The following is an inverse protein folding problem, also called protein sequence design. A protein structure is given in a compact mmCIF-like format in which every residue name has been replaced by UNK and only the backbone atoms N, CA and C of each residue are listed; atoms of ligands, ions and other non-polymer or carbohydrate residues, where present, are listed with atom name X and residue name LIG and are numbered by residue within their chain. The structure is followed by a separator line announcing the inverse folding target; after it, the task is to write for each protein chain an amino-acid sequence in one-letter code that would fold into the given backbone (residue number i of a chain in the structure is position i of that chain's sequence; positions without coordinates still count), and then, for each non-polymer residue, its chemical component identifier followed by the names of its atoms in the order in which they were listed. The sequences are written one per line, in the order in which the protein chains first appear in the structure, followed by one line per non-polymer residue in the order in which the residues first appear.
data_IF_837622908226
#
_entry.id   IF_837622908226
#
_cell.length_a   1.000
_cell.length_b   1.000
_cell.length_c   1.000
_cell.angle_alpha   90.00
_cell.angle_beta   90.00
_cell.angle_gamma   90.00
#
_symmetry.space_group_name_H-M   'P 1'
#
loop_
_entity.id
_entity.type
_entity.pdbx_description
1 polymer ?
#
# COMPACT_ATOMS: atom_id res chain seq x y z
N UNK A 1 -4.13 60.79 38.86
CA UNK A 1 -2.78 61.35 38.07
C UNK A 1 -2.70 60.35 36.84
N UNK A 2 -3.20 61.01 35.72
CA UNK A 2 -2.94 60.20 34.61
C UNK A 2 -1.41 60.00 33.93
N UNK A 3 -1.61 58.81 33.48
CA UNK A 3 -0.13 58.57 32.85
C UNK A 3 -0.65 57.60 31.07
N UNK A 4 -0.87 58.03 30.20
CA UNK A 4 -0.95 57.90 28.91
C UNK A 4 0.44 57.37 28.46
N UNK A 5 -0.03 55.63 27.75
CA UNK A 5 0.94 54.95 27.17
C UNK A 5 1.03 54.65 25.62
N UNK A 6 1.73 55.27 24.85
CA UNK A 6 1.88 55.71 23.27
C UNK A 6 1.80 54.29 22.63
N UNK A 7 0.85 53.94 22.37
CA UNK A 7 0.96 52.72 20.86
C UNK A 7 1.60 52.93 20.13
N UNK A 8 3.18 52.29 19.59
CA UNK A 8 3.60 52.78 18.56
C UNK A 8 3.25 51.73 17.35
N UNK A 9 2.54 52.50 16.97
CA UNK A 9 2.76 51.17 15.50
C UNK A 9 3.97 51.04 14.70
N UNK A 10 4.13 49.44 14.70
CA UNK A 10 5.50 49.33 13.27
C UNK A 10 4.41 48.54 12.14
N UNK A 11 4.43 49.60 11.00
CA UNK A 11 4.49 48.83 9.70
C UNK A 11 5.24 48.08 9.36
N UNK A 12 4.86 46.44 9.32
CA UNK A 12 5.40 45.56 8.64
C UNK A 12 5.49 45.55 7.08
N UNK A 13 5.99 45.90 6.23
CA UNK A 13 6.05 45.91 4.85
C UNK A 13 6.38 44.87 4.30
N UNK A 14 5.37 43.97 4.34
CA UNK A 14 5.70 42.70 3.45
C UNK A 14 5.64 42.54 2.02
N UNK A 15 7.14 42.55 1.73
CA UNK A 15 7.93 42.53 0.71
C UNK A 15 7.44 40.76 -0.28
N UNK A 16 6.02 40.87 -1.50
CA UNK A 16 5.87 39.59 -1.71
C UNK A 16 7.18 39.77 -3.27
N UNK A 17 7.86 38.49 -2.80
CA UNK A 17 8.56 38.20 -4.31
C UNK A 17 7.84 37.21 -4.81
N UNK A 18 6.62 37.13 -5.70
CA UNK A 18 6.44 36.13 -6.76
C UNK A 18 7.25 35.55 -7.16
N UNK A 19 7.87 34.24 -6.92
CA UNK A 19 9.03 33.53 -7.75
C UNK A 19 8.15 33.12 -8.99
N UNK A 20 7.79 33.07 -10.05
CA UNK A 20 7.24 32.05 -11.15
C UNK A 20 7.92 31.00 -11.14
N UNK A 21 7.96 29.68 -10.71
CA UNK A 21 8.38 28.45 -11.49
C UNK A 21 7.48 28.47 -12.93
N UNK A 22 7.26 28.21 -13.74
CA UNK A 22 6.73 27.80 -14.99
C UNK A 22 7.89 26.74 -15.17
N UNK A 23 7.36 25.20 -14.79
CA UNK A 23 8.44 24.16 -15.23
C UNK A 23 7.38 23.25 -15.74
N UNK A 24 6.87 23.76 -16.48
CA UNK A 24 5.74 22.66 -17.79
C UNK A 24 6.90 21.55 -17.95
N UNK A 25 6.37 20.42 -17.54
CA UNK A 25 6.29 18.93 -17.72
C UNK A 25 5.56 18.00 -17.10
N UNK A 26 4.46 18.28 -18.29
CA UNK A 26 3.06 17.45 -17.87
C UNK A 26 3.89 16.25 -18.30
N UNK A 27 4.18 15.44 -17.97
CA UNK A 27 4.38 14.12 -18.51
C UNK A 27 3.00 12.94 -18.18
N UNK A 28 2.25 13.19 -19.05
CA UNK A 28 0.99 12.36 -18.96
C UNK A 28 1.37 11.32 -19.28
N UNK A 29 1.10 10.18 -18.69
CA UNK A 29 1.42 8.20 -18.26
C UNK A 29 0.36 8.29 -18.86
N UNK A 30 -0.03 7.95 -20.34
CA UNK A 30 -0.85 7.22 -20.45
C UNK A 30 -1.06 6.00 -20.46
N UNK A 31 -1.48 5.56 -19.57
CA UNK A 31 -2.06 4.30 -19.50
C UNK A 31 -2.68 3.54 -20.55
N UNK A 32 -2.62 3.59 -21.51
CA UNK A 32 -3.63 2.54 -22.24
C UNK A 32 -4.47 1.31 -21.78
N UNK A 33 -5.48 1.08 -21.39
CA UNK A 33 -6.04 -0.29 -20.88
C UNK A 33 -5.96 -1.27 -22.34
N UNK A 34 -5.30 -2.74 -21.99
CA UNK A 34 -5.46 -3.38 -23.51
C UNK A 34 -6.54 -3.92 -23.79
N UNK A 35 -6.89 -3.14 -25.04
CA UNK A 35 -7.78 -2.94 -25.85
C UNK A 35 -7.67 -4.92 -26.48
N UNK A 36 -9.00 -4.90 -26.09
CA UNK A 36 -9.30 -6.57 -26.72
C UNK A 36 -10.17 -6.13 -28.06
N UNK A 37 -9.40 -5.98 -29.12
CA UNK A 37 -9.53 -5.97 -30.23
C UNK A 37 -9.45 -7.41 -31.44
N UNK A 38 -10.48 -8.51 -31.17
CA UNK A 38 -10.62 -9.20 -32.50
C UNK A 38 -10.99 -9.05 -33.48
N UNK A 39 -10.69 -8.98 -34.18
CA UNK A 39 -11.80 -8.62 -35.80
C UNK A 39 -10.36 -8.11 -36.86
N UNK A 40 -10.29 -9.59 -37.54
CA UNK A 40 -9.83 -9.05 -38.90
C UNK A 40 -10.26 -10.26 -39.84
N UNK A 41 -11.26 -10.70 -40.62
CA UNK A 41 -11.35 -11.61 -41.57
C UNK A 41 -10.04 -11.25 -42.69
N UNK A 42 -9.85 -12.53 -43.15
CA UNK A 42 -9.37 -12.46 -44.65
C UNK A 42 -9.36 -14.07 -44.75
N UNK A 43 -10.16 -14.86 -45.95
CA UNK A 43 -9.88 -16.16 -46.32
C UNK A 43 -9.09 -17.12 -46.88
N UNK A 44 -8.72 -18.31 -46.78
CA UNK A 44 -7.86 -18.84 -47.29
C UNK A 44 -7.97 -20.09 -47.35
N UNK A 45 -8.45 -20.82 -48.17
CA UNK A 45 -8.66 -22.11 -48.27
C UNK A 45 -7.60 -22.88 -48.39
N UNK A 46 -8.25 -24.24 -47.44
CA UNK A 46 -6.79 -25.85 -47.57
C UNK A 46 -6.62 -26.47 -46.56
N UNK A 47 -7.13 -27.16 -46.67
CA UNK A 47 -6.68 -28.84 -46.26
C UNK A 47 -6.78 -29.51 -44.58
N UNK A 48 -7.64 -30.09 -44.40
CA UNK A 48 -7.73 -31.13 -43.34
C UNK A 48 -6.46 -31.47 -42.78
N UNK A 49 -6.36 -31.11 -40.88
CA UNK A 49 -5.84 -32.60 -40.37
C UNK A 49 -6.80 -32.16 -38.91
N UNK A 50 -7.27 -33.20 -38.35
CA UNK A 50 -8.23 -33.79 -37.45
C UNK A 50 -6.87 -33.79 -36.50
N UNK A 51 -6.88 -32.39 -35.45
CA UNK A 51 -6.26 -32.39 -34.29
C UNK A 51 -7.06 -32.70 -33.29
N UNK A 52 -7.69 -32.97 -32.62
CA UNK A 52 -8.64 -32.76 -31.34
C UNK A 52 -7.74 -31.07 -30.44
N UNK A 53 -8.59 -30.32 -30.68
CA UNK A 53 -8.34 -29.12 -29.64
C UNK A 53 -8.71 -29.55 -28.24
N UNK A 54 -7.76 -29.54 -27.30
CA UNK A 54 -8.01 -29.30 -26.42
C UNK A 54 -8.60 -28.41 -25.97
N UNK A 55 -9.69 -27.77 -26.23
CA UNK A 55 -9.99 -26.30 -25.43
C UNK A 55 -10.21 -26.08 -23.72
N UNK A 56 -8.95 -26.45 -23.40
CA UNK A 56 -8.65 -25.89 -21.97
C UNK A 56 -9.56 -25.16 -21.59
N UNK A 57 -10.47 -25.60 -20.72
CA UNK A 57 -11.15 -24.43 -20.39
C UNK A 57 -10.58 -23.64 -19.14
N UNK A 58 -9.61 -22.80 -18.96
CA UNK A 58 -9.16 -22.59 -18.14
C UNK A 58 -9.91 -22.49 -16.76
N UNK A 59 -9.76 -22.82 -15.92
CA UNK A 59 -10.57 -23.77 -14.51
C UNK A 59 -10.74 -21.80 -14.08
N UNK A 60 -12.01 -21.33 -13.61
CA UNK A 60 -11.62 -19.70 -12.92
C UNK A 60 -11.07 -19.62 -12.24
N UNK A 61 -9.96 -18.88 -12.02
CA UNK A 61 -8.96 -19.37 -10.63
C UNK A 61 -9.93 -18.71 -9.65
N UNK A 62 -9.81 -19.41 -8.36
CA UNK A 62 -10.18 -19.54 -7.54
C UNK A 62 -9.41 -19.05 -6.44
N UNK A 63 -10.15 -18.49 -5.26
CA UNK A 63 -9.74 -17.67 -4.02
C UNK A 63 -8.45 -18.33 -3.45
N UNK A 64 -7.42 -17.82 -2.95
CA UNK A 64 -6.10 -18.48 -1.83
C UNK A 64 -6.58 -18.45 -1.06
N UNK A 65 -6.25 -19.96 -0.24
CA UNK A 65 -6.11 -20.36 0.98
C UNK A 65 -6.24 -19.11 2.09
N UNK A 66 -7.16 -18.81 2.91
CA UNK A 66 -7.05 -18.18 3.97
C UNK A 66 -7.38 -16.60 3.72
N UNK A 67 -8.44 -16.83 2.06
CA UNK A 67 -8.82 -15.40 1.67
C UNK A 67 -10.25 -15.97 1.53
N UNK A 68 -11.12 -14.92 1.14
CA UNK A 68 -12.72 -15.14 1.31
C UNK A 68 -13.53 -14.99 -0.20
N UNK A 69 -13.74 -15.79 -1.20
CA UNK A 69 -14.44 -15.27 -2.33
C UNK A 69 -15.46 -14.50 -1.72
N UNK A 70 -15.67 -13.28 -2.28
CA UNK A 70 -16.51 -12.33 -2.59
C UNK A 70 -17.38 -11.89 -3.65
N UNK A 71 -16.73 -12.57 -5.04
CA UNK A 71 -17.38 -12.60 -6.61
C UNK A 71 -16.73 -13.52 -7.19
N UNK A 72 -17.13 -13.72 -8.43
CA UNK A 72 -16.07 -14.52 -9.12
C UNK A 72 -14.88 -13.62 -9.49
N UNK A 73 -13.43 -13.68 -8.84
CA UNK A 73 -12.21 -13.30 -9.46
C UNK A 73 -12.03 -12.42 -8.41
N UNK A 74 -12.89 -11.99 -7.13
CA UNK A 74 -12.38 -11.38 -6.31
C UNK A 74 -12.60 -12.10 -4.70
N UNK A 75 -11.40 -11.82 -4.22
CA UNK A 75 -11.13 -12.40 -2.85
C UNK A 75 -11.19 -11.06 -1.66
N UNK A 76 -11.63 -11.29 -0.84
CA UNK A 76 -11.58 -10.51 0.45
C UNK A 76 -10.33 -11.21 1.12
N UNK A 77 -9.48 -10.35 1.51
CA UNK A 77 -8.00 -10.92 2.52
C UNK A 77 -8.65 -10.80 4.02
N UNK A 78 -7.71 -11.82 4.87
CA UNK A 78 -8.69 -11.70 6.15
C UNK A 78 -7.89 -10.30 6.58
N UNK A 79 -8.28 -9.90 7.72
CA UNK A 79 -7.60 -8.53 8.53
C UNK A 79 -6.43 -8.88 9.19
N UNK A 80 -6.16 -10.23 9.32
CA UNK A 80 -4.64 -10.04 10.06
C UNK A 80 -4.25 -11.58 9.01
N UNK A 81 -2.98 -11.44 8.28
CA UNK A 81 -2.14 -12.03 7.95
C UNK A 81 -1.08 -12.67 8.93
N UNK A 82 -1.02 -13.77 9.47
CA UNK A 82 0.21 -14.33 10.36
C UNK A 82 0.84 -15.21 10.69
N UNK A 83 0.79 -15.41 9.36
CA UNK A 83 1.94 -16.67 8.54
C UNK A 83 1.84 -15.84 6.96
N UNK A 84 2.98 -16.56 6.18
CA UNK A 84 3.42 -16.54 5.30
C UNK A 84 2.08 -16.78 3.76
N UNK A 85 1.97 -15.38 2.96
CA UNK A 85 0.58 -16.03 2.15
C UNK A 85 1.12 -15.26 0.71
N UNK A 86 0.49 -15.64 -0.04
CA UNK A 86 0.76 -15.42 -1.55
C UNK A 86 -0.71 -15.14 -1.99
N UNK A 87 -0.48 -13.44 -2.87
CA UNK A 87 -1.77 -13.04 -3.88
C UNK A 87 -1.44 -13.86 -4.90
N UNK A 88 -1.99 -14.31 -5.18
CA UNK A 88 -1.57 -14.82 -6.57
C UNK A 88 -2.63 -14.50 -8.02
N UNK A 89 -1.90 -14.41 -9.15
CA UNK A 89 -2.60 -13.41 -10.28
C UNK A 89 -3.55 -14.29 -11.09
N UNK A 90 -4.52 -13.22 -11.06
CA UNK A 90 -5.86 -14.20 -11.80
C UNK A 90 -6.89 -13.77 -11.08
N UNK A 91 -6.87 -13.39 -10.09
CA UNK A 91 -7.58 -13.00 -9.01
C UNK A 91 -7.71 -11.85 -8.73
N UNK A 92 -8.62 -11.03 -8.32
CA UNK A 92 -8.05 -9.36 -7.58
C UNK A 92 -8.22 -9.60 -5.92
N UNK A 93 -7.99 -9.13 -5.38
CA UNK A 93 -8.22 -8.35 -4.34
C UNK A 93 -8.70 -7.43 -3.25
N UNK A 94 -9.41 -8.00 -2.50
CA UNK A 94 -10.25 -6.48 -1.69
C UNK A 94 -10.24 -6.28 0.04
N UNK A 95 -9.59 -5.50 0.43
CA UNK A 95 -9.85 -4.82 1.86
C UNK A 95 -10.77 -4.02 1.96
N UNK A 96 -11.62 -4.59 3.00
CA UNK A 96 -13.18 -3.80 3.50
C UNK A 96 -12.29 -3.38 5.11
N UNK A 97 -11.25 -3.14 5.43
CA UNK A 97 -10.52 -2.44 6.55
C UNK A 97 -9.25 -3.15 6.77
N UNK A 98 -8.50 -2.55 7.72
CA UNK A 98 -7.01 -2.94 7.80
C UNK A 98 -6.67 -4.31 7.78
N UNK A 99 -5.45 -4.24 6.66
CA UNK A 99 -4.86 -5.55 6.73
C UNK A 99 -3.73 -5.79 7.55
N UNK A 100 -3.75 -6.48 8.65
CA UNK A 100 -2.12 -6.29 9.22
C UNK A 100 -1.70 -7.49 9.02
N UNK A 101 -0.48 -7.81 8.67
CA UNK A 101 0.48 -8.57 8.16
C UNK A 101 1.92 -8.31 9.31
N UNK A 102 2.01 -9.72 10.50
CA UNK A 102 2.33 -10.26 11.58
C UNK A 102 1.47 -9.47 12.53
N UNK A 103 2.41 -9.05 13.67
CA UNK A 103 1.70 -8.35 15.16
C UNK A 103 2.89 -7.59 15.63
N UNK A 104 3.86 -7.17 14.61
CA UNK A 104 5.15 -6.23 15.53
C UNK A 104 4.96 -5.18 15.50
N UNK A 105 3.82 -4.05 14.97
CA UNK A 105 3.23 -2.95 15.43
C UNK A 105 2.61 -2.57 16.63
N UNK A 106 2.82 -3.78 17.62
CA UNK A 106 2.72 -3.59 19.24
C UNK A 106 3.97 -2.68 19.82
N UNK A 107 3.96 -2.09 20.76
CA UNK A 107 5.01 -1.88 21.58
C UNK A 107 5.82 -2.96 22.02
N UNK A 108 6.71 -2.21 21.87
CA UNK A 108 8.07 -3.40 22.19
C UNK A 108 8.58 -3.15 23.67
N UNK A 109 8.86 -4.75 24.42
CA UNK A 109 9.70 -3.83 25.74
C UNK A 109 10.90 -3.28 25.45
N UNK A 110 10.99 -2.53 26.58
CA UNK A 110 12.27 -1.97 26.73
C UNK A 110 13.67 -2.53 27.07
N UNK A 111 13.54 -3.36 27.20
CA UNK A 111 14.56 -4.65 27.26
C UNK A 111 14.98 -4.60 25.80
N UNK A 112 14.87 -3.99 24.81
CA UNK A 112 15.22 -4.57 23.07
C UNK A 112 15.50 -6.21 22.99
N UNK A 113 14.59 -6.70 23.23
CA UNK A 113 14.82 -8.48 22.80
C UNK A 113 13.71 -8.89 21.54
N UNK A 114 12.94 -7.82 21.37
CA UNK A 114 12.04 -8.27 20.26
C UNK A 114 10.47 -8.95 21.18
N UNK A 115 10.36 -8.58 22.06
CA UNK A 115 8.98 -9.36 22.69
C UNK A 115 8.44 -8.20 22.96
N UNK A 116 7.17 -8.02 23.01
CA UNK A 116 5.67 -6.97 23.08
C UNK A 116 5.59 -6.81 24.25
N UNK A 117 5.03 -5.56 24.49
CA UNK A 117 4.91 -4.88 26.18
C UNK A 117 4.12 -5.97 26.61
N UNK A 118 3.22 -6.74 25.92
CA UNK A 118 2.15 -8.02 26.89
C UNK A 118 2.74 -8.93 26.95
N UNK A 119 4.26 -9.42 26.59
CA UNK A 119 5.18 -10.47 26.57
C UNK A 119 4.90 -11.36 25.26
N UNK A 120 4.05 -11.35 24.93
CA UNK A 120 4.20 -11.97 23.50
C UNK A 120 5.68 -12.08 22.41
N UNK A 121 5.57 -12.69 21.91
CA UNK A 121 6.80 -12.93 20.98
C UNK A 121 6.41 -12.01 19.56
N UNK A 122 7.06 -10.76 18.79
CA UNK A 122 6.88 -10.58 17.56
C UNK A 122 6.51 -11.79 16.87
N UNK A 123 5.23 -11.60 15.93
CA UNK A 123 5.06 -13.35 14.68
C UNK A 123 4.95 -12.07 13.63
N UNK A 124 5.84 -12.37 13.07
CA UNK A 124 6.81 -12.05 11.62
C UNK A 124 6.05 -12.73 10.11
N UNK A 125 5.15 -12.08 9.54
CA UNK A 125 5.02 -13.31 7.98
C UNK A 125 5.32 -12.70 7.14
N UNK A 126 5.84 -13.03 5.93
CA UNK A 126 5.95 -12.52 4.71
C UNK A 126 4.39 -12.58 3.43
N UNK A 127 4.27 -11.66 3.11
CA UNK A 127 3.13 -11.29 1.93
C UNK A 127 3.81 -11.47 0.48
N UNK A 128 3.66 -12.04 -0.38
CA UNK A 128 4.10 -12.08 -1.47
C UNK A 128 3.18 -12.10 -2.41
N UNK A 129 3.33 -10.87 -3.63
CA UNK A 129 2.17 -10.66 -4.14
C UNK A 129 3.25 -10.97 -5.90
N UNK A 130 2.32 -11.29 -6.41
CA UNK A 130 2.51 -12.28 -7.89
C UNK A 130 2.03 -10.88 -8.89
N UNK A 131 3.07 -10.58 -9.98
CA UNK A 131 2.86 -9.67 -10.71
C UNK A 131 1.49 -10.03 -11.84
N UNK A 132 1.43 -8.60 -11.68
CA UNK A 132 -0.24 -8.18 -12.52
C UNK A 132 -1.52 -8.30 -11.39
N UNK A 133 -1.25 -8.69 -10.07
CA UNK A 133 -1.93 -8.44 -9.16
C UNK A 133 -2.57 -7.49 -9.09
N UNK A 134 -3.99 -7.04 -8.66
CA UNK A 134 -4.70 -6.11 -8.23
C UNK A 134 -5.01 -6.15 -7.07
N UNK A 135 -5.06 -5.30 -5.76
CA UNK A 135 -5.45 -5.13 -4.59
C UNK A 135 -6.43 -3.90 -4.55
N UNK A 136 -7.32 -4.07 -4.20
CA UNK A 136 -8.39 -2.85 -3.44
C UNK A 136 -8.31 -2.53 -2.50
N UNK A 137 -8.66 -1.09 -1.90
CA UNK A 137 -8.89 -0.60 -0.89
C UNK A 137 -10.41 -0.66 -1.01
N UNK A 138 -11.43 -0.77 -0.06
CA UNK A 138 -13.13 -0.32 0.06
C UNK A 138 -13.20 1.17 0.35
N UNK A 139 -13.40 1.82 -0.80
CA UNK A 139 -13.84 3.31 -1.65
C UNK A 139 -14.63 4.13 -0.38
N UNK A 140 -13.95 4.80 0.24
CA UNK A 140 -14.43 5.94 1.12
C UNK A 140 -13.89 5.38 2.52
N UNK A 141 -13.02 4.25 2.59
CA UNK A 141 -12.93 3.47 4.32
C UNK A 141 -11.33 3.66 4.30
N UNK A 142 -11.06 3.10 5.79
CA UNK A 142 -9.57 3.27 5.86
C UNK A 142 -8.59 2.10 5.64
N UNK A 143 -9.45 1.80 4.75
CA UNK A 143 -9.00 -0.01 4.62
C UNK A 143 -7.88 0.91 3.98
N UNK A 144 -6.63 -0.09 4.64
CA UNK A 144 -5.13 -0.15 4.57
C UNK A 144 -4.24 -1.65 4.26
N UNK A 145 -3.03 -2.03 3.60
CA UNK A 145 -2.36 -2.80 4.51
C UNK A 145 -1.06 -2.44 4.91
N UNK A 146 -1.22 -2.80 6.07
CA UNK A 146 -0.03 -2.44 7.17
C UNK A 146 0.61 -4.06 7.22
N UNK A 147 2.01 -3.45 6.55
CA UNK A 147 2.94 -4.23 6.62
C UNK A 147 3.66 -4.26 8.20
N UNK A 148 3.66 -4.68 9.46
CA UNK A 148 4.70 -5.04 10.53
C UNK A 148 6.44 -4.68 10.78
N UNK A 149 6.65 -4.76 12.13
CA UNK A 149 8.16 -4.88 12.18
C UNK A 149 8.06 -6.45 12.35
N UNK A 150 9.65 -6.29 11.07
CA UNK A 150 10.17 -8.02 11.30
C UNK A 150 8.74 -8.64 10.35
N UNK A 151 7.52 -8.66 9.66
CA UNK A 151 7.16 -8.67 8.76
C UNK A 151 7.65 -8.26 6.87
N UNK A 152 7.16 -8.93 6.24
CA UNK A 152 7.82 -8.35 4.84
C UNK A 152 6.94 -8.55 3.44
N UNK A 153 6.56 -7.37 2.71
CA UNK A 153 6.33 -7.10 1.29
C UNK A 153 7.12 -7.80 0.25
N UNK A 154 6.64 -8.60 -0.73
CA UNK A 154 7.68 -8.90 -1.72
C UNK A 154 6.78 -8.96 -2.82
N UNK A 155 6.72 -7.19 -3.10
CA UNK A 155 5.51 -7.32 -4.50
C UNK A 155 6.34 -6.67 -5.75
N UNK A 156 6.64 -7.99 -6.38
CA UNK A 156 7.72 -7.76 -7.33
C UNK A 156 6.93 -8.40 -8.91
N UNK A 157 6.17 -6.69 -9.46
CA UNK A 157 5.39 -6.59 -10.77
C UNK A 157 6.95 -6.79 -11.61
N UNK A 158 6.20 -6.61 -13.25
CA UNK A 158 6.87 -6.16 -14.61
C UNK A 158 6.18 -5.26 -15.05
N UNK A 159 6.96 -4.87 -16.17
CA UNK A 159 6.35 -3.57 -16.86
C UNK A 159 5.27 -4.04 -17.93
N UNK A 160 5.00 -5.27 -18.33
CA UNK A 160 3.94 -5.90 -18.52
C UNK A 160 2.91 -6.26 -17.95
N UNK A 161 3.11 -6.48 -16.37
CA UNK A 161 2.31 -6.93 -15.53
C UNK A 161 2.86 -6.04 -13.89
N UNK A 162 2.61 -4.83 -13.73
CA UNK A 162 2.21 -4.11 -12.57
C UNK A 162 1.43 -4.48 -11.78
N UNK A 163 1.87 -4.89 -10.59
CA UNK A 163 1.01 -4.76 -9.50
C UNK A 163 0.28 -3.43 -8.78
N UNK A 164 -0.83 -3.43 -8.87
CA UNK A 164 -1.56 -2.07 -8.54
C UNK A 164 -2.54 -2.38 -7.00
N UNK A 165 -2.37 -1.08 -6.49
CA UNK A 165 -2.81 -0.74 -5.48
C UNK A 165 -3.70 0.31 -5.37
N UNK A 166 -5.29 0.44 -5.14
CA UNK A 166 -6.10 1.38 -5.76
C UNK A 166 -7.32 1.23 -4.82
N UNK A 167 -8.26 2.23 -4.86
CA UNK A 167 -9.41 2.07 -4.56
C UNK A 167 -10.08 1.04 -5.33
N UNK A 168 -11.77 0.54 -4.67
CA UNK A 168 -12.65 -0.37 -5.55
C UNK A 168 -12.92 0.20 -6.37
N UNK A 169 -13.57 1.26 -6.46
CA UNK A 169 -14.25 2.44 -7.55
C UNK A 169 -13.71 2.00 -9.03
N UNK A 170 -14.48 2.87 -9.82
CA UNK A 170 -13.74 3.10 -11.45
C UNK A 170 -13.40 4.03 -11.70
N UNK A 171 -12.14 3.84 -11.96
CA UNK A 171 -11.11 5.13 -12.39
C UNK A 171 -9.69 5.29 -11.54
N UNK A 172 -9.30 6.27 -11.85
CA UNK A 172 -7.81 6.85 -11.13
C UNK A 172 -8.39 8.43 -10.91
N UNK A 173 -9.57 8.55 -10.26
CA UNK A 173 -9.94 9.84 -10.66
C UNK A 173 -9.91 11.07 -9.15
N UNK A 174 -9.07 10.41 -8.13
CA UNK A 174 -9.34 10.91 -7.18
C UNK A 174 -7.88 10.71 -6.27
N UNK A 175 -8.07 11.04 -4.77
CA UNK A 175 -7.21 10.93 -3.92
C UNK A 175 -7.63 11.19 -2.32
N UNK A 176 -7.67 9.97 -1.39
CA UNK A 176 -8.01 10.05 -0.22
C UNK A 176 -9.16 8.68 0.09
N UNK A 177 -9.31 8.27 -1.25
CA UNK A 177 -10.45 7.39 -1.12
C UNK A 177 -10.36 5.52 -0.49
N UNK A 178 -8.97 5.37 -0.08
CA UNK A 178 -8.67 4.37 0.50
C UNK A 178 -7.15 4.69 1.53
N UNK A 179 -7.13 3.92 2.51
CA UNK A 179 -6.19 4.29 3.31
C UNK A 179 -4.38 4.08 2.97
N UNK A 180 -4.08 3.22 2.17
CA UNK A 180 -3.28 2.95 1.20
C UNK A 180 -2.43 1.67 1.78
N UNK A 181 -0.43 2.24 1.58
CA UNK A 181 0.50 0.87 2.06
C UNK A 181 1.02 1.46 3.34
N UNK A 182 0.93 1.19 4.57
CA UNK A 182 1.84 0.78 5.81
C UNK A 182 3.06 0.15 5.98
N UNK A 183 4.32 0.39 5.73
CA UNK A 183 5.48 -0.53 6.18
C UNK A 183 6.07 0.08 7.54
N UNK A 184 5.79 -0.78 8.35
CA UNK A 184 6.56 -0.37 9.42
C UNK A 184 7.86 -1.51 9.75
N UNK A 185 9.19 -1.17 9.93
CA UNK A 185 10.69 -1.48 10.07
C UNK A 185 11.13 -1.00 11.62
N UNK A 186 12.42 -1.75 11.78
CA UNK A 186 13.27 -1.96 12.56
C UNK A 186 14.08 -0.45 12.76
N UNK A 187 14.03 0.05 11.60
CA UNK A 187 15.04 1.16 10.97
C UNK A 187 15.37 1.97 12.04
N UNK A 188 16.33 3.09 12.48
CA UNK A 188 16.05 3.97 13.52
C UNK A 188 15.44 5.23 12.92
N UNK A 189 14.64 5.45 13.77
CA UNK A 189 13.93 6.82 13.43
C UNK A 189 14.75 8.39 13.86
N UNK A 190 14.16 9.44 13.32
CA UNK A 190 14.97 10.59 14.27
C UNK A 190 14.74 10.92 15.60
N UNK A 191 13.77 10.37 16.03
CA UNK A 191 13.22 10.79 17.54
C UNK A 191 13.68 9.38 18.44
N UNK A 192 14.57 8.95 17.76
CA UNK A 192 14.85 7.23 18.51
C UNK A 192 16.03 7.56 19.34
N UNK A 193 16.24 7.58 20.89
CA UNK A 193 17.13 8.32 21.55
C UNK A 193 18.32 7.62 21.19
N UNK A 194 19.61 8.15 21.15
CA UNK A 194 21.41 8.35 20.38
C UNK A 194 21.68 7.00 21.52
N UNK A 195 21.91 5.91 20.68
CA UNK A 195 22.67 4.78 21.70
C UNK A 195 21.31 4.08 22.42
N UNK A 196 20.15 4.28 22.48
CA UNK A 196 19.41 3.24 22.87
C UNK A 196 19.21 2.08 22.16
N UNK A 197 18.58 1.13 23.43
CA UNK A 197 18.17 -0.66 23.19
C UNK A 197 16.81 -0.64 22.49
N UNK A 198 15.99 0.13 22.16
CA UNK A 198 14.83 -0.24 21.83
C UNK A 198 14.14 1.20 21.48
N UNK A 199 13.36 1.03 20.29
CA UNK A 199 12.40 2.60 20.09
C UNK A 199 11.39 2.33 19.14
N UNK A 200 10.17 3.04 20.38
CA UNK A 200 8.87 2.55 19.81
C UNK A 200 8.50 4.15 19.01
N UNK A 201 8.23 4.20 17.93
CA UNK A 201 7.77 5.40 17.56
C UNK A 201 6.24 5.08 16.93
N UNK A 202 5.24 5.81 17.44
CA UNK A 202 3.63 5.91 17.56
C UNK A 202 3.50 6.75 15.78
N UNK A 203 2.79 5.87 14.96
CA UNK A 203 2.39 5.74 13.44
C UNK A 203 0.83 6.37 13.09
N UNK A 204 0.67 7.12 12.12
CA UNK A 204 -0.71 7.57 12.12
C UNK A 204 -1.34 6.81 11.46
N UNK A 205 -2.43 7.20 11.30
CA UNK A 205 -3.72 6.03 11.60
C UNK A 205 -3.75 5.12 12.31
N UNK A 206 -3.41 5.16 13.21
CA UNK A 206 -3.68 4.42 14.46
C UNK A 206 -3.11 3.00 14.28
N UNK A 207 -1.90 3.01 13.25
CA UNK A 207 -1.51 1.54 12.97
C UNK A 207 -0.03 1.12 14.03
N UNK A 208 -0.27 1.96 14.70
CA UNK A 208 0.74 1.32 16.34
C UNK A 208 2.10 1.82 16.14
N UNK A 209 3.50 1.05 16.28
CA UNK A 209 4.57 1.47 16.24
C UNK A 209 5.37 1.25 15.29
N UNK A 210 6.12 2.17 15.42
CA UNK A 210 7.32 1.42 13.83
C UNK A 210 8.99 1.79 15.01
N UNK A 211 10.02 1.79 14.02
CA UNK A 211 11.47 2.26 14.52
C UNK A 211 11.86 0.91 15.70
N UNK A 212 13.35 0.84 15.76
CA UNK A 212 14.33 0.49 16.23
C UNK A 212 15.40 0.52 16.37
N UNK A 213 16.55 -0.19 16.20
CA UNK A 213 17.81 0.19 15.99
C UNK A 213 18.70 -0.81 14.70
N UNK A 214 17.86 -1.23 14.40
CA UNK A 214 18.62 -2.36 13.00
C UNK A 214 18.36 -1.36 12.03
N UNK A 215 19.60 -0.57 11.54
CA UNK A 215 20.17 -0.22 10.03
C UNK A 215 19.83 -0.94 8.85
N UNK A 216 20.17 -2.27 9.33
CA UNK A 216 20.32 -3.34 7.95
C UNK A 216 18.44 -3.93 8.06
N UNK A 217 17.64 -3.16 8.65
CA UNK A 217 16.20 -3.95 8.53
C UNK A 217 15.99 -3.71 7.14
N UNK A 218 15.46 -5.42 6.85
CA UNK A 218 14.58 -4.32 5.15
C UNK A 218 13.19 -5.34 5.49
N UNK A 219 12.24 -4.64 5.60
CA UNK A 219 10.61 -4.79 5.20
C UNK A 219 10.39 -5.33 3.83
N UNK A 220 11.10 -5.99 2.83
CA UNK A 220 10.99 -6.34 1.99
C UNK A 220 11.03 -5.83 0.28
N UNK A 221 10.22 -5.44 -0.58
CA UNK A 221 10.84 -5.24 -1.89
C UNK A 221 9.28 -4.77 -2.98
N UNK A 222 9.46 -3.48 -3.53
CA UNK A 222 8.40 -2.85 -4.33
C UNK A 222 9.27 -2.68 -5.50
N UNK A 223 8.34 -3.59 -6.49
CA UNK A 223 8.98 -3.02 -7.88
C UNK A 223 7.59 -3.44 -8.47
N UNK A 224 8.11 -2.48 -9.87
CA UNK A 224 6.57 -2.26 -10.77
C UNK A 224 5.40 -2.01 -9.85
N UNK A 225 5.27 -1.58 -9.00
CA UNK A 225 4.41 -0.90 -8.04
C UNK A 225 3.60 0.02 -8.55
N UNK A 226 2.60 0.02 -8.20
CA UNK A 226 1.64 1.54 -8.67
C UNK A 226 0.59 1.49 -7.22
N UNK A 227 0.86 2.64 -6.73
CA UNK A 227 0.17 3.05 -5.90
C UNK A 227 -0.91 4.10 -6.04
N UNK A 228 -2.18 3.98 -5.90
CA UNK A 228 -3.61 4.97 -6.34
C UNK A 228 -4.10 5.49 -5.27
N UNK A 229 -4.72 6.62 -5.33
CA UNK A 229 -5.85 6.78 -4.65
C UNK A 229 -6.05 6.77 -3.16
N UNK A 230 -4.83 6.16 -2.75
CA UNK A 230 -4.41 6.39 -1.39
C UNK A 230 -4.52 7.81 -0.42
N UNK A 231 -4.01 7.97 0.67
CA UNK A 231 -4.39 9.31 1.60
C UNK A 231 -5.66 9.51 2.61
N UNK A 232 -6.44 8.16 2.52
CA UNK A 232 -7.52 8.55 3.41
C UNK A 232 -7.50 9.54 5.16
N UNK A 233 -8.05 10.37 5.08
CA UNK A 233 -8.12 10.94 6.36
C UNK A 233 -8.96 10.46 7.27
N UNK A 234 -8.11 9.99 8.07
CA UNK A 234 -8.69 8.86 9.82
C UNK A 234 -9.13 9.79 10.41
N UNK A 235 -8.60 11.22 10.73
CA UNK A 235 -8.85 12.77 11.42
C UNK A 235 -8.41 13.76 11.21
N UNK A 236 -8.50 14.35 11.02
CA UNK A 236 -8.20 15.94 11.00
C UNK A 236 -6.42 15.99 11.22
N UNK A 237 -5.78 16.10 10.02
CA UNK A 237 -4.45 15.93 10.38
C UNK A 237 -3.79 14.58 10.29
N UNK A 238 -4.45 13.50 10.14
CA UNK A 238 -4.06 12.41 10.46
C UNK A 238 -3.83 11.33 9.11
N UNK A 239 -3.48 11.41 8.21
CA UNK A 239 -4.05 10.66 6.81
C UNK A 239 -3.14 9.45 7.06
N UNK A 240 -3.76 8.28 6.00
CA UNK A 240 -2.73 6.95 6.25
C UNK A 240 -2.49 6.65 4.54
#
# INVERSE_FOLDING_TARGET
MMRQAAKMFLTFLMLTILGACSGDDSTTINIEAPSNNGGGSDGGSGGGDSGGGDTGGETPATCPEGTTEVSEGLCELPATISSDMTLKSGVSYLMTGRVTVGNGNGQLETNGDGTLDDGSAVQAATLTIEAGVEVFGETGTFANLLITRGSKIMAMGTADAPIVFSSDDAGYDGSGEWGGLIIHGYAPHNECAVGGSYCDIDSEGESGFAGGYDADDSSGVLRYVVVAEGGYEFSTGNEI
#
